data_IF_420717760631
#
_entry.id   IF_420717760631
#
_cell.length_a   1.000
_cell.length_b   1.000
_cell.length_c   1.000
_cell.angle_alpha   90.00
_cell.angle_beta   90.00
_cell.angle_gamma   90.00
#
_symmetry.space_group_name_H-M   'P 1'
#
loop_
_entity.id
_entity.type
_entity.pdbx_description
1 polymer ?
#
# COMPACT_ATOMS: atom_id res chain seq x y z
N UNK A 1 9.94 3.57 -0.28
CA UNK A 1 9.15 4.61 -1.88
C UNK A 1 9.03 6.12 -1.16
N UNK A 2 9.35 7.31 -1.71
CA UNK A 2 8.85 8.62 -1.76
C UNK A 2 8.57 9.07 -3.03
N UNK A 3 7.03 9.49 -3.08
CA UNK A 3 6.87 10.15 -4.32
C UNK A 3 7.68 11.04 -5.04
N UNK A 4 7.27 11.62 -6.39
CA UNK A 4 8.27 12.69 -6.51
C UNK A 4 7.52 12.63 -8.14
N UNK A 5 7.20 14.00 -9.05
CA UNK A 5 6.94 14.35 -9.65
C UNK A 5 7.42 15.73 -10.72
N UNK A 6 7.76 15.77 -11.93
CA UNK A 6 8.17 16.48 -12.45
C UNK A 6 7.48 16.68 -13.73
N UNK A 7 8.15 18.51 -13.69
CA UNK A 7 7.96 19.11 -15.15
C UNK A 7 8.77 19.46 -15.48
N UNK A 8 9.52 19.18 -16.92
CA UNK A 8 10.61 19.78 -17.65
C UNK A 8 10.26 20.46 -18.99
N UNK A 9 10.46 21.66 -19.19
CA UNK A 9 9.25 22.46 -20.45
C UNK A 9 10.71 22.40 -21.29
N UNK A 10 10.40 22.49 -22.91
CA UNK A 10 11.99 22.59 -23.84
C UNK A 10 13.05 23.94 -23.79
N UNK A 11 12.64 24.89 -22.92
CA UNK A 11 13.49 25.85 -22.24
C UNK A 11 14.07 25.48 -21.52
N UNK A 12 14.13 24.21 -20.81
CA UNK A 12 14.72 24.35 -19.72
C UNK A 12 14.44 24.43 -18.23
N UNK A 13 12.94 24.72 -18.04
CA UNK A 13 12.54 25.04 -16.58
C UNK A 13 12.21 23.54 -16.10
N UNK A 14 12.74 23.69 -14.96
CA UNK A 14 12.75 22.16 -13.95
C UNK A 14 11.66 22.21 -12.68
N UNK A 15 10.36 22.17 -12.75
CA UNK A 15 9.71 21.67 -11.44
C UNK A 15 9.83 20.58 -11.09
N UNK A 16 10.43 20.16 -9.70
CA UNK A 16 9.81 19.08 -9.32
C UNK A 16 9.20 19.14 -7.79
N UNK A 17 8.27 17.99 -7.26
CA UNK A 17 7.24 17.83 -6.32
C UNK A 17 7.00 16.66 -5.67
N UNK A 18 6.92 16.27 -4.79
CA UNK A 18 6.51 15.14 -4.10
C UNK A 18 5.01 15.08 -4.56
N UNK A 19 4.20 15.91 -4.75
CA UNK A 19 2.75 15.39 -5.35
C UNK A 19 2.17 16.10 -6.40
N UNK A 20 1.81 15.51 -7.75
CA UNK A 20 1.19 16.40 -8.85
C UNK A 20 1.09 17.58 -8.65
N UNK A 21 -0.45 17.64 -7.42
CA UNK A 21 -0.64 19.17 -7.27
C UNK A 21 -0.22 19.98 -6.96
N UNK A 22 0.94 19.86 -6.93
CA UNK A 22 2.31 21.26 -6.55
C UNK A 22 2.91 21.87 -7.88
N UNK A 23 3.10 20.80 -9.15
CA UNK A 23 2.54 21.26 -9.89
C UNK A 23 2.31 21.45 -10.92
N UNK A 24 0.71 21.44 -11.02
CA UNK A 24 -0.36 21.31 -12.45
C UNK A 24 -0.39 22.39 -11.94
N UNK A 25 -0.82 23.88 -11.49
CA UNK A 25 -1.13 25.10 -11.69
C UNK A 25 -0.06 26.02 -12.12
N UNK A 26 1.35 25.69 -12.23
CA UNK A 26 2.43 26.40 -12.65
C UNK A 26 2.42 26.83 -14.34
N UNK A 27 2.56 28.23 -13.97
CA UNK A 27 2.11 28.84 -14.97
C UNK A 27 4.03 29.33 -15.45
N UNK A 28 4.51 29.14 -16.93
CA UNK A 28 5.74 29.12 -17.36
C UNK A 28 5.33 29.80 -18.81
N UNK A 29 6.37 30.55 -19.07
CA UNK A 29 5.94 31.78 -20.54
C UNK A 29 6.24 30.86 -21.83
N UNK A 30 6.94 29.52 -21.75
CA UNK A 30 7.09 28.62 -22.73
C UNK A 30 6.50 27.71 -22.73
N UNK A 31 5.12 27.32 -21.54
CA UNK A 31 4.12 26.47 -21.75
C UNK A 31 3.24 26.85 -20.47
N UNK A 32 1.89 26.62 -21.19
CA UNK A 32 0.51 27.22 -20.40
C UNK A 32 0.54 26.37 -19.40
N UNK A 33 0.33 25.04 -20.16
CA UNK A 33 0.28 23.72 -19.63
C UNK A 33 1.37 22.96 -19.49
N UNK A 34 2.41 22.77 -18.69
CA UNK A 34 3.40 22.10 -18.65
C UNK A 34 3.27 20.46 -18.19
N UNK A 35 3.99 19.48 -19.15
CA UNK A 35 3.27 18.39 -18.72
C UNK A 35 3.98 17.82 -17.32
N UNK A 36 3.43 17.31 -16.36
CA UNK A 36 3.10 16.49 -15.32
C UNK A 36 3.54 14.96 -15.54
N UNK A 37 4.76 14.13 -14.97
CA UNK A 37 5.07 13.18 -14.91
C UNK A 37 5.46 12.63 -13.64
N UNK A 38 4.88 11.50 -12.91
CA UNK A 38 5.66 10.49 -12.01
C UNK A 38 6.77 10.35 -12.65
N UNK A 39 8.30 10.80 -11.57
CA UNK A 39 9.27 10.46 -11.90
C UNK A 39 9.60 8.92 -11.27
N UNK A 40 10.36 8.17 -11.81
CA UNK A 40 10.37 6.42 -11.83
C UNK A 40 11.09 6.25 -10.79
N UNK A 41 10.41 4.89 -9.95
CA UNK A 41 11.18 4.66 -9.14
C UNK A 41 12.11 3.59 -9.01
N UNK A 42 13.24 4.20 -8.54
CA UNK A 42 14.77 3.25 -8.24
C UNK A 42 15.56 3.78 -9.55
N UNK A 43 15.26 5.32 -10.01
CA UNK A 43 16.22 5.50 -11.05
C UNK A 43 16.96 7.29 -10.69
N UNK A 44 17.47 7.86 -11.06
CA UNK A 44 18.42 8.99 -10.94
C UNK A 44 18.28 9.76 -12.37
N UNK A 45 18.32 10.94 -12.56
CA UNK A 45 18.32 12.23 -13.65
C UNK A 45 19.38 13.24 -13.31
N UNK A 46 20.40 13.38 -14.46
CA UNK A 46 21.48 13.70 -14.70
C UNK A 46 20.96 15.47 -15.10
N UNK A 47 21.32 16.11 -15.06
CA UNK A 47 21.20 17.27 -15.68
C UNK A 47 22.02 18.68 -15.76
N UNK A 48 22.59 19.02 -16.48
CA UNK A 48 23.65 20.29 -17.03
C UNK A 48 22.65 21.36 -16.60
N UNK A 49 23.25 22.29 -15.72
CA UNK A 49 22.84 23.32 -15.01
C UNK A 49 23.39 24.83 -16.18
N UNK A 50 22.78 25.30 -16.71
CA UNK A 50 23.03 26.24 -17.81
C UNK A 50 23.27 27.71 -17.00
N UNK A 51 24.40 28.90 -17.64
CA UNK A 51 24.76 29.39 -16.90
C UNK A 51 23.23 30.63 -16.79
N UNK A 52 22.30 30.68 -17.71
CA UNK A 52 20.66 31.53 -17.21
C UNK A 52 19.98 30.11 -16.47
N UNK A 53 20.01 29.52 -15.18
CA UNK A 53 19.29 28.65 -14.21
C UNK A 53 18.45 27.84 -14.97
N UNK A 54 18.72 27.72 -16.26
CA UNK A 54 17.96 26.65 -17.05
C UNK A 54 18.79 25.14 -16.98
N UNK A 55 18.28 24.27 -16.75
CA UNK A 55 18.43 22.76 -16.83
C UNK A 55 18.12 22.04 -18.50
N UNK A 56 19.04 20.91 -18.70
CA UNK A 56 18.76 20.32 -19.72
C UNK A 56 19.24 18.87 -19.19
N UNK A 57 18.29 17.94 -19.40
CA UNK A 57 18.71 16.68 -19.60
C UNK A 57 19.34 16.11 -19.97
N UNK A 58 20.21 15.12 -19.29
CA UNK A 58 21.56 14.31 -19.75
C UNK A 58 21.24 13.07 -19.61
N UNK A 59 21.18 12.37 -18.51
CA UNK A 59 21.10 11.06 -18.57
C UNK A 59 19.87 11.05 -17.57
N UNK A 60 19.20 9.93 -17.74
CA UNK A 60 17.92 9.17 -16.96
C UNK A 60 18.63 7.47 -16.73
N UNK A 61 18.79 7.39 -15.26
CA UNK A 61 19.36 6.03 -15.06
C UNK A 61 19.09 5.44 -14.02
N UNK A 62 18.58 4.03 -14.49
CA UNK A 62 17.83 2.84 -13.20
C UNK A 62 19.41 2.62 -12.06
N UNK A 63 19.29 2.96 -11.14
CA UNK A 63 20.52 2.37 -9.99
C UNK A 63 19.93 1.19 -8.97
N UNK A 64 19.00 1.05 -9.19
CA UNK A 64 18.08 -0.12 -8.16
C UNK A 64 16.58 -0.75 -9.02
N UNK A 65 17.15 -1.92 -8.67
CA UNK A 65 15.72 -2.71 -8.54
C UNK A 65 15.57 -3.56 -7.59
N UNK A 66 14.12 -3.87 -7.19
CA UNK A 66 13.89 -4.59 -6.11
C UNK A 66 14.50 -5.91 -5.66
N UNK A 67 15.37 -6.37 -6.71
CA UNK A 67 16.00 -7.94 -6.82
C UNK A 67 17.57 -7.97 -6.17
N UNK A 68 17.76 -5.84 -5.89
CA UNK A 68 19.62 -5.87 -5.95
C UNK A 68 19.13 -5.98 -4.43
N UNK A 69 20.34 -6.33 -3.99
CA UNK A 69 20.92 -6.21 -2.55
C UNK A 69 21.36 -4.62 -2.79
N UNK A 70 21.32 -3.59 -2.06
CA UNK A 70 22.06 -2.14 -1.96
C UNK A 70 23.33 -2.37 -1.79
N UNK A 71 24.81 -2.07 -2.58
CA UNK A 71 25.55 -1.48 -2.44
C UNK A 71 25.85 -0.60 -1.40
N UNK A 72 24.79 0.24 -0.88
CA UNK A 72 25.46 0.98 0.05
C UNK A 72 24.51 0.84 1.53
N UNK A 73 25.35 -0.21 2.68
CA UNK A 73 24.24 -0.68 3.88
C UNK A 73 24.85 -0.53 4.78
N UNK A 74 24.93 0.65 4.93
CA UNK A 74 26.29 2.03 5.93
C UNK A 74 25.28 1.35 7.42
N UNK A 75 23.74 0.82 7.39
CA UNK A 75 23.25 1.03 8.31
C UNK A 75 22.45 -0.30 8.72
N UNK A 76 23.14 -1.80 8.21
CA UNK A 76 22.47 -3.12 8.53
C UNK A 76 23.70 -3.16 9.79
N UNK A 77 23.00 -3.94 10.67
CA UNK A 77 23.65 -4.49 11.94
C UNK A 77 23.39 -6.38 11.07
N UNK A 78 23.13 -6.59 10.33
CA UNK A 78 23.24 -7.92 9.75
C UNK A 78 24.21 -8.32 9.29
N UNK A 79 24.70 -9.63 9.43
CA UNK A 79 26.30 -9.77 8.95
C UNK A 79 25.85 -10.99 7.68
N UNK A 80 26.45 -11.75 7.19
CA UNK A 80 26.23 -12.84 6.07
C UNK A 80 25.11 -13.54 7.11
N UNK A 81 24.70 -13.87 5.84
CA UNK A 81 23.07 -15.17 6.03
C UNK A 81 24.03 -16.04 6.15
N UNK A 82 22.83 -17.51 6.67
CA UNK A 82 23.18 -18.59 6.73
C UNK A 82 23.16 -19.16 5.05
N UNK A 83 23.70 -19.85 4.66
CA UNK A 83 23.83 -20.34 3.08
C UNK A 83 22.76 -21.63 2.82
N UNK A 84 22.38 -21.29 1.68
CA UNK A 84 21.31 -22.48 1.89
C UNK A 84 19.53 -22.61 1.60
N UNK A 85 18.41 -23.49 1.33
CA UNK A 85 17.31 -23.10 0.91
C UNK A 85 16.71 -23.93 1.78
N UNK A 86 17.10 -24.78 2.70
CA UNK A 86 16.54 -25.67 3.26
C UNK A 86 15.24 -24.66 4.41
N UNK A 87 14.42 -25.50 4.58
CA UNK A 87 13.14 -24.94 5.25
C UNK A 87 13.50 -24.16 6.79
N UNK A 88 14.35 -24.69 7.82
CA UNK A 88 14.68 -23.84 9.01
C UNK A 88 15.13 -23.14 9.00
N UNK A 89 17.13 -22.66 7.85
CA UNK A 89 17.85 -21.62 7.24
C UNK A 89 16.59 -20.62 7.12
N UNK A 90 15.68 -20.95 5.56
CA UNK A 90 15.13 -19.91 4.84
C UNK A 90 14.23 -19.11 6.31
N UNK A 91 13.28 -20.08 6.92
CA UNK A 91 12.27 -19.47 8.27
C UNK A 91 13.30 -18.69 9.41
N UNK A 92 14.64 -18.71 9.29
CA UNK A 92 15.99 -18.32 10.48
C UNK A 92 15.88 -16.91 9.51
N UNK A 93 16.34 -16.66 8.48
CA UNK A 93 16.61 -15.53 7.68
C UNK A 93 15.63 -14.85 7.35
N UNK A 94 14.64 -15.00 7.38
CA UNK A 94 13.26 -14.63 6.53
C UNK A 94 12.80 -13.69 8.68
N UNK A 95 12.91 -14.45 9.62
CA UNK A 95 13.06 -13.85 10.99
C UNK A 95 13.83 -12.71 11.18
N UNK A 96 15.24 -12.80 11.31
CA UNK A 96 16.24 -12.11 11.18
C UNK A 96 15.97 -11.01 9.43
N UNK A 97 16.04 -10.83 8.71
CA UNK A 97 16.21 -9.79 8.37
C UNK A 97 15.01 -8.75 8.28
N UNK A 98 13.49 -9.47 8.86
CA UNK A 98 12.16 -8.76 9.12
C UNK A 98 12.67 -8.08 10.25
N UNK A 99 13.30 -8.43 11.16
CA UNK A 99 13.57 -8.00 12.65
C UNK A 99 14.47 -6.64 12.19
N UNK A 100 15.47 -6.94 11.34
CA UNK A 100 16.19 -6.19 11.12
C UNK A 100 15.74 -4.84 10.13
N UNK A 101 14.60 -5.03 9.55
CA UNK A 101 14.44 -4.49 8.47
C UNK A 101 13.16 -3.07 9.48
N UNK A 102 12.61 -4.14 10.48
CA UNK A 102 12.02 -3.17 11.54
C UNK A 102 12.69 -2.57 11.93
N UNK A 103 14.28 -2.87 13.24
CA UNK A 103 15.08 -2.06 13.95
C UNK A 103 15.82 -0.97 12.88
N UNK A 104 16.06 -1.31 11.89
CA UNK A 104 16.76 0.10 11.06
C UNK A 104 15.82 1.01 10.86
N UNK A 105 14.50 0.82 11.00
CA UNK A 105 13.23 2.00 10.92
C UNK A 105 12.68 2.22 11.93
N UNK A 106 13.80 1.73 13.60
CA UNK A 106 13.39 2.80 14.84
C UNK A 106 13.93 4.17 14.68
N UNK A 107 14.67 4.10 13.80
CA UNK A 107 15.54 5.75 13.65
C UNK A 107 14.73 7.03 13.60
N UNK A 108 13.99 7.70 14.67
CA UNK A 108 13.11 8.55 15.08
C UNK A 108 13.17 9.45 16.00
N UNK A 109 13.41 10.56 15.98
CA UNK A 109 13.24 11.42 17.07
C UNK A 109 11.89 12.06 17.94
N UNK A 110 10.84 11.19 16.83
CA UNK A 110 8.93 11.53 16.77
C UNK A 110 8.54 10.45 17.61
N UNK A 111 7.96 10.70 18.09
CA UNK A 111 6.66 9.09 18.85
C UNK A 111 6.45 8.14 17.61
N UNK A 112 6.62 6.60 17.67
CA UNK A 112 6.29 6.17 17.06
C UNK A 112 4.85 5.21 17.46
N UNK A 113 4.08 5.07 16.12
CA UNK A 113 2.79 4.22 16.14
C UNK A 113 2.69 3.03 14.93
N UNK A 114 1.72 2.78 15.27
CA UNK A 114 1.09 1.48 14.01
C UNK A 114 -0.10 1.00 13.65
N UNK A 115 -0.18 1.20 12.40
CA UNK A 115 -1.45 0.85 11.97
C UNK A 115 -1.47 -0.97 12.24
N UNK A 116 -2.90 -1.30 12.83
CA UNK A 116 -3.09 -2.65 12.90
C UNK A 116 -4.93 -2.90 12.82
N UNK A 117 -4.38 -3.54 11.52
CA UNK A 117 -6.22 -4.28 11.07
C UNK A 117 -6.05 -5.43 11.63
N UNK A 118 -5.44 -6.44 12.48
CA UNK A 118 -5.32 -7.90 12.64
C UNK A 118 -5.44 -8.69 11.78
N UNK A 119 -5.02 -8.05 10.35
CA UNK A 119 -4.39 -9.01 9.53
C UNK A 119 -2.99 -9.32 9.63
N UNK A 120 -2.46 -10.48 9.47
CA UNK A 120 -1.09 -11.14 9.81
C UNK A 120 -0.25 -9.88 9.34
N UNK A 121 0.00 -9.47 8.36
CA UNK A 121 0.80 -8.31 8.06
C UNK A 121 1.25 -7.36 9.09
N UNK A 122 0.27 -6.67 9.40
CA UNK A 122 0.11 -4.80 10.16
C UNK A 122 0.77 -5.85 11.58
N UNK A 123 -0.40 -7.18 12.17
CA UNK A 123 -0.02 -7.79 13.31
C UNK A 123 1.45 -8.41 13.70
N UNK A 124 1.83 -9.17 12.50
CA UNK A 124 3.70 -9.29 12.29
C UNK A 124 4.61 -7.71 12.77
N UNK A 125 4.21 -7.14 11.85
CA UNK A 125 4.67 -5.51 12.12
C UNK A 125 4.85 -5.10 13.42
N UNK A 126 3.90 -4.65 13.88
CA UNK A 126 2.93 -4.16 15.24
C UNK A 126 3.53 -5.24 16.22
N UNK A 127 3.91 -6.49 16.36
CA UNK A 127 4.51 -7.23 17.34
C UNK A 127 6.07 -7.08 17.24
N UNK A 128 6.80 -7.52 16.03
CA UNK A 128 8.06 -6.99 16.14
C UNK A 128 8.67 -5.57 16.06
N UNK A 129 7.27 -4.71 16.41
CA UNK A 129 7.92 -3.14 16.73
C UNK A 129 8.02 -3.45 18.03
N UNK A 130 6.53 -3.86 18.56
CA UNK A 130 6.92 -3.51 19.68
C UNK A 130 8.23 -4.59 21.02
N UNK A 131 8.27 -5.43 20.36
CA UNK A 131 9.79 -6.38 20.68
C UNK A 131 10.90 -5.38 20.70
N UNK A 132 11.23 -4.92 19.33
CA UNK A 132 12.40 -3.85 19.23
C UNK A 132 12.50 -2.75 20.52
N UNK A 133 11.44 -2.07 20.46
CA UNK A 133 11.24 -0.97 20.96
C UNK A 133 11.38 -0.79 22.51
N UNK A 134 11.26 -2.66 23.15
CA UNK A 134 11.40 -2.88 24.78
C UNK A 134 13.31 -2.64 24.61
N UNK A 135 13.48 -3.62 23.42
CA UNK A 135 15.02 -3.76 23.71
C UNK A 135 15.65 -2.80 23.22
N UNK A 136 15.69 -1.82 23.19
CA UNK A 136 16.22 -0.48 23.11
C UNK A 136 15.65 0.54 24.07
N UNK A 137 14.81 0.36 24.93
CA UNK A 137 14.45 1.05 25.91
C UNK A 137 13.65 2.53 25.47
N UNK A 138 12.81 2.40 24.70
CA UNK A 138 11.79 3.27 24.16
C UNK A 138 10.80 3.31 25.22
N UNK A 139 11.10 4.64 26.13
CA UNK A 139 10.29 4.69 27.42
C UNK A 139 8.54 5.74 27.27
N UNK A 140 7.79 5.23 25.81
CA UNK A 140 6.39 5.58 25.73
C UNK A 140 5.63 4.59 25.20
N UNK A 141 4.76 4.19 25.28
CA UNK A 141 3.91 2.74 24.63
C UNK A 141 3.49 3.35 23.54
N UNK A 142 4.00 1.87 22.35
CA UNK A 142 3.40 1.43 21.21
C UNK A 142 1.86 2.29 20.99
N UNK A 143 1.65 3.13 20.38
CA UNK A 143 0.19 3.18 20.05
C UNK A 143 -0.23 2.61 18.79
N UNK A 144 -1.16 1.45 18.97
CA UNK A 144 -1.82 0.66 17.54
C UNK A 144 -3.12 1.68 17.18
N UNK A 145 -3.72 1.71 15.91
CA UNK A 145 -4.68 2.40 15.50
C UNK A 145 -5.23 0.95 14.75
N UNK A 146 -6.48 0.77 14.93
CA UNK A 146 -7.63 0.22 13.94
C UNK A 146 -8.89 0.87 13.40
N UNK A 147 -9.25 1.10 12.48
CA UNK A 147 -10.21 1.48 12.10
C UNK A 147 -11.25 0.54 11.11
N UNK A 148 -12.35 0.88 11.39
CA UNK A 148 -13.41 0.27 10.81
C UNK A 148 -15.01 0.49 11.26
N UNK A 149 -15.75 0.36 10.73
CA UNK A 149 -17.44 0.21 10.92
C UNK A 149 -17.46 -0.49 12.23
N UNK A 150 -18.29 0.03 13.49
CA UNK A 150 -18.60 -0.94 14.89
C UNK A 150 -18.77 -2.60 14.57
N UNK A 151 -17.76 -3.42 15.22
CA UNK A 151 -18.21 -4.44 15.46
C UNK A 151 -17.74 -5.45 13.74
N UNK A 152 -17.04 -4.28 13.11
CA UNK A 152 -16.31 -5.16 11.57
C UNK A 152 -15.07 -5.88 12.15
N UNK A 153 -14.92 -6.85 11.06
CA UNK A 153 -14.07 -8.47 11.30
C UNK A 153 -12.44 -7.70 12.17
N UNK A 154 -12.05 -6.54 11.45
CA UNK A 154 -10.62 -6.11 11.45
C UNK A 154 -10.82 -5.26 12.78
N UNK A 155 -11.67 -4.37 13.40
CA UNK A 155 -11.89 -4.11 14.91
C UNK A 155 -11.73 -5.30 15.86
N UNK A 156 -12.30 -6.65 15.52
CA UNK A 156 -12.12 -7.37 16.30
C UNK A 156 -11.44 -8.02 16.38
N UNK A 157 -9.96 -7.90 15.31
CA UNK A 157 -8.89 -8.96 15.17
C UNK A 157 -8.09 -8.23 15.68
N UNK A 158 -7.71 -6.50 15.77
CA UNK A 158 -7.08 -5.75 15.59
C UNK A 158 -6.84 -5.56 17.60
N UNK A 159 -7.95 -5.64 17.99
CA UNK A 159 -8.06 -5.58 19.98
C UNK A 159 -7.38 -7.14 20.27
N UNK A 160 -7.79 -8.13 19.41
CA UNK A 160 -7.49 -9.45 20.08
C UNK A 160 -5.51 -9.46 19.76
N UNK A 161 -5.32 -8.98 18.89
CA UNK A 161 -3.58 -8.63 18.35
C UNK A 161 -3.10 -7.52 19.57
N UNK A 162 -3.56 -6.24 19.65
CA UNK A 162 -3.30 -5.25 20.60
C UNK A 162 -3.25 -5.73 21.95
N UNK A 163 -4.22 -6.64 22.39
CA UNK A 163 -4.88 -7.29 24.01
C UNK A 163 -3.30 -7.76 24.16
N UNK A 164 -2.78 -8.84 23.68
CA UNK A 164 -2.04 -10.27 23.15
C UNK A 164 0.03 -9.28 23.61
N UNK A 165 0.15 -8.72 22.43
CA UNK A 165 1.11 -7.77 22.86
C UNK A 165 1.09 -6.38 23.67
N UNK A 166 0.22 -6.19 24.12
CA UNK A 166 -0.09 -4.97 24.91
C UNK A 166 0.49 -3.73 24.79
N UNK A 167 -0.14 -3.18 23.31
CA UNK A 167 0.00 -2.24 23.11
C UNK A 167 -1.20 -0.96 23.64
N UNK A 168 -1.22 0.03 23.69
CA UNK A 168 -2.29 1.59 23.57
C UNK A 168 -3.14 1.28 22.42
N UNK A 169 -4.14 0.64 22.50
CA UNK A 169 -4.86 0.32 21.48
C UNK A 169 -5.71 1.63 21.20
N UNK A 170 -5.98 2.10 19.91
CA UNK A 170 -7.09 3.40 19.61
C UNK A 170 -7.97 2.42 18.42
N UNK A 171 -8.96 2.02 18.83
CA UNK A 171 -10.29 1.76 17.77
C UNK A 171 -10.46 3.33 16.93
N UNK A 172 -10.69 3.53 15.77
CA UNK A 172 -11.66 4.71 15.18
C UNK A 172 -12.36 4.05 14.62
N UNK A 173 -13.74 4.48 14.90
CA UNK A 173 -14.80 4.08 14.53
C UNK A 173 -15.70 5.26 13.25
N UNK A 174 -15.54 4.57 12.25
CA UNK A 174 -16.19 5.75 11.28
C UNK A 174 -17.67 5.11 10.47
N UNK A 175 -18.67 6.09 10.35
CA UNK A 175 -19.86 5.73 9.80
C UNK A 175 -19.75 6.14 8.22
N UNK A 176 -20.89 5.63 7.66
CA UNK A 176 -21.22 5.87 5.69
C UNK A 176 -21.24 6.74 5.64
N UNK A 177 -21.67 7.89 6.26
CA UNK A 177 -21.67 8.88 5.73
C UNK A 177 -20.02 9.82 5.76
N UNK A 178 -19.45 9.68 6.67
CA UNK A 178 -18.48 10.19 6.84
C UNK A 178 -17.39 9.64 6.24
N UNK A 179 -17.33 8.40 5.35
CA UNK A 179 -16.62 7.75 4.51
C UNK A 179 -16.96 8.37 3.37
N UNK A 180 -18.33 8.80 2.78
CA UNK A 180 -18.87 9.43 1.54
C UNK A 180 -18.31 10.89 1.09
N UNK A 181 -18.74 11.31 2.84
CA UNK A 181 -17.33 12.97 2.38
C UNK A 181 -16.63 12.71 2.63
N UNK A 182 -15.96 11.98 2.86
CA UNK A 182 -14.25 11.74 2.53
C UNK A 182 -13.74 11.58 0.86
N UNK A 183 -14.84 11.08 0.14
CA UNK A 183 -14.07 10.89 -1.19
C UNK A 183 -13.11 11.81 -1.96
N UNK A 184 -13.83 13.02 -1.89
CA UNK A 184 -13.34 14.16 -2.62
C UNK A 184 -12.18 14.50 -2.16
N UNK A 185 -12.00 14.23 -0.84
CA UNK A 185 -10.85 15.08 -0.07
C UNK A 185 -9.88 13.93 -0.79
N UNK A 186 -10.15 12.27 -0.48
CA UNK A 186 -9.15 11.22 -0.71
C UNK A 186 -8.42 11.10 -1.96
N UNK A 187 -9.73 11.69 -3.41
CA UNK A 187 -9.07 11.73 -4.75
C UNK A 187 -8.34 12.78 -4.82
N UNK A 188 -8.91 13.87 -4.26
CA UNK A 188 -7.70 15.55 -4.76
C UNK A 188 -6.20 14.53 -3.68
N UNK A 189 -6.38 13.93 -2.50
CA UNK A 189 -5.00 13.53 -1.87
C UNK A 189 -4.11 11.94 -3.18
N UNK A 190 -4.80 11.94 -3.25
CA UNK A 190 -4.51 10.49 -4.62
C UNK A 190 -3.99 10.42 -5.15
N UNK A 191 -4.53 12.02 -6.15
CA UNK A 191 -4.17 11.98 -7.81
C UNK A 191 -4.43 11.34 -8.52
N UNK A 192 -5.77 10.03 -7.96
CA UNK A 192 -6.03 8.88 -9.40
C UNK A 192 -7.25 8.40 -9.03
N UNK A 193 -7.29 7.85 -9.88
CA UNK A 193 -8.90 7.56 -10.36
C UNK A 193 -9.23 5.43 -10.17
N UNK A 194 -8.26 5.20 -9.60
CA UNK A 194 -8.32 3.62 -9.18
C UNK A 194 -9.22 3.24 -8.04
N UNK A 195 -10.03 2.13 -8.46
CA UNK A 195 -11.60 2.08 -7.45
C UNK A 195 -10.62 1.41 -6.34
N UNK A 196 -10.08 0.05 -6.39
CA UNK A 196 -9.09 -0.70 -5.43
C UNK A 196 -8.60 0.82 -4.47
N UNK A 197 -7.81 1.58 -5.00
CA UNK A 197 -6.87 2.15 -4.30
C UNK A 197 -7.86 3.26 -3.58
N UNK A 198 -8.95 3.56 -4.34
CA UNK A 198 -9.97 4.90 -3.70
C UNK A 198 -10.63 4.03 -2.70
N UNK A 199 -11.25 2.82 -2.52
CA UNK A 199 -11.87 2.51 -2.00
C UNK A 199 -11.03 2.04 -0.40
N UNK A 200 -9.62 1.77 -0.61
CA UNK A 200 -9.28 1.17 0.42
C UNK A 200 -8.60 2.51 1.22
N UNK A 201 -8.27 3.82 0.30
CA UNK A 201 -7.47 5.15 1.28
C UNK A 201 -8.51 5.73 2.25
N UNK A 202 -9.88 5.28 1.65
CA UNK A 202 -11.03 6.23 2.57
C UNK A 202 -10.53 5.45 4.10
N UNK A 203 -10.20 4.77 4.77
CA UNK A 203 -10.19 4.22 6.23
C UNK A 203 -8.62 4.44 6.25
N UNK A 204 -7.93 4.64 5.64
CA UNK A 204 -6.78 5.20 5.75
C UNK A 204 -6.33 6.70 5.97
N UNK A 205 -6.97 7.24 5.08
CA UNK A 205 -7.46 8.82 5.42
C UNK A 205 -7.89 8.95 6.47
N UNK A 206 -9.47 8.84 7.17
CA UNK A 206 -9.61 9.05 8.20
C UNK A 206 -9.01 8.52 9.27
N UNK A 207 -8.25 7.50 9.36
CA UNK A 207 -7.50 6.93 10.40
C UNK A 207 -6.23 7.55 10.71
N UNK A 208 -5.36 8.22 9.57
CA UNK A 208 -4.37 9.11 9.49
C UNK A 208 -4.84 10.84 10.27
N UNK A 209 -6.35 11.32 9.65
CA UNK A 209 -6.96 12.16 10.37
C UNK A 209 -6.84 12.26 11.76
N UNK A 210 -7.32 11.11 12.12
CA UNK A 210 -7.81 11.13 14.11
C UNK A 210 -6.72 10.85 14.20
N UNK A 211 -5.34 10.01 13.86
CA UNK A 211 -3.82 10.01 14.75
C UNK A 211 -3.66 11.59 14.57
N UNK A 212 -3.37 12.03 13.67
CA UNK A 212 -2.54 13.77 13.68
C UNK A 212 -3.61 14.41 14.90
N UNK A 213 -4.85 14.10 15.16
CA UNK A 213 -6.02 15.17 15.83
C UNK A 213 -5.87 15.24 17.31
N UNK A 214 -5.65 13.40 17.95
CA UNK A 214 -5.54 13.04 18.90
C UNK A 214 -4.41 12.65 19.46
N UNK A 215 -3.28 12.21 18.36
CA UNK A 215 -2.15 11.62 19.66
C UNK A 215 -0.77 12.47 19.00
N UNK A 216 0.27 12.06 19.68
CA UNK A 216 1.19 12.77 18.97
C UNK A 216 2.05 11.80 18.32
N UNK A 217 1.63 10.56 17.96
CA UNK A 217 2.11 9.81 16.72
C UNK A 217 2.54 10.19 15.74
N UNK A 218 3.87 10.56 14.79
CA UNK A 218 4.19 11.21 13.73
C UNK A 218 4.44 9.54 12.94
N UNK A 219 5.84 8.82 13.16
CA UNK A 219 5.52 8.16 12.21
C UNK A 219 5.45 6.96 12.79
N UNK A 220 4.53 6.21 11.08
CA UNK A 220 3.26 5.16 11.35
C UNK A 220 3.67 4.31 10.73
N UNK A 221 4.01 2.95 11.51
CA UNK A 221 4.00 1.72 10.64
C UNK A 221 3.33 0.76 10.32
N UNK A 222 3.16 0.49 9.06
CA UNK A 222 1.95 -0.55 8.49
C UNK A 222 2.81 -1.76 7.79
N UNK A 223 2.14 -2.65 7.12
CA UNK A 223 2.09 -4.05 7.01
C UNK A 223 1.70 -3.90 4.78
N UNK A 224 1.60 -2.55 4.36
CA UNK A 224 2.14 -2.52 3.01
C UNK A 224 3.49 -3.29 2.28
N UNK A 225 3.41 -3.90 0.91
CA UNK A 225 4.07 -4.92 -0.07
C UNK A 225 4.00 -5.67 0.93
N UNK A 226 3.54 -6.49 1.80
CA UNK A 226 3.81 -8.34 2.34
C UNK A 226 3.05 -8.74 1.32
N UNK A 227 1.64 -8.61 0.68
CA UNK A 227 1.36 -9.35 -0.20
C UNK A 227 1.66 -9.46 -1.60
N UNK A 228 2.09 -8.65 -1.96
CA UNK A 228 2.39 -8.13 -3.30
C UNK A 228 4.07 -9.05 -3.13
N UNK A 229 5.16 -9.01 -2.24
CA UNK A 229 6.01 -9.64 -1.58
C UNK A 229 5.87 -11.05 -1.67
N UNK A 230 5.03 -11.50 -1.16
CA UNK A 230 4.82 -12.79 -0.48
C UNK A 230 3.39 -13.61 -1.13
N UNK A 231 2.86 -13.50 -2.32
CA UNK A 231 1.92 -14.01 -2.85
C UNK A 231 0.69 -14.16 -2.35
N UNK A 232 0.01 -12.74 -1.54
CA UNK A 232 -0.63 -12.82 -0.37
C UNK A 232 -2.10 -12.80 -1.64
N UNK A 233 -2.24 -12.19 -2.21
CA UNK A 233 -3.51 -11.67 -2.42
C UNK A 233 -4.31 -13.43 -3.12
N UNK A 234 -5.71 -13.58 -3.27
CA UNK A 234 -6.49 -14.46 -2.97
C UNK A 234 -6.76 -14.90 -4.36
N UNK A 235 -6.09 -14.37 -5.40
CA UNK A 235 -5.81 -14.76 -6.83
C UNK A 235 -4.34 -15.43 -7.04
N UNK A 236 -3.50 -16.06 -5.96
CA UNK A 236 -2.38 -16.45 -6.48
C UNK A 236 -2.72 -17.78 -6.29
N UNK A 237 -3.47 -18.26 -5.43
CA UNK A 237 -4.27 -19.68 -5.65
C UNK A 237 -4.67 -20.30 -6.65
N UNK A 238 -4.89 -19.30 -7.97
CA UNK A 238 -5.19 -19.76 -9.38
C UNK A 238 -3.95 -19.43 -10.16
N UNK A 239 -2.52 -19.50 -9.76
CA UNK A 239 -1.67 -19.07 -10.73
C UNK A 239 -1.12 -20.69 -11.35
N UNK A 240 -1.18 -20.38 -12.72
CA UNK A 240 -0.95 -21.78 -13.41
C UNK A 240 0.12 -22.17 -12.72
N UNK A 241 1.70 -21.92 -12.84
CA UNK A 241 2.93 -22.47 -12.19
C UNK A 241 3.39 -21.33 -11.20
N UNK A 242 4.88 -21.92 -9.95
CA UNK A 242 5.48 -20.99 -9.10
C UNK A 242 5.61 -19.90 -10.24
N UNK A 243 6.71 -20.10 -11.59
CA UNK A 243 7.06 -18.96 -11.80
C UNK A 243 6.22 -18.04 -12.33
N UNK A 244 5.04 -18.15 -12.40
CA UNK A 244 3.83 -17.03 -12.95
C UNK A 244 3.55 -16.79 -12.30
N UNK A 245 3.42 -17.33 -10.50
CA UNK A 245 3.57 -16.58 -9.32
C UNK A 245 4.48 -15.20 -9.10
N UNK A 246 6.02 -15.95 -9.32
CA UNK A 246 6.71 -14.91 -9.16
C UNK A 246 6.77 -13.93 -10.38
N UNK A 247 6.67 -13.98 -11.38
CA UNK A 247 6.71 -12.91 -12.33
C UNK A 247 5.32 -11.80 -11.99
N UNK A 248 4.14 -12.53 -11.36
CA UNK A 248 3.42 -11.56 -11.02
C UNK A 248 3.42 -10.72 -9.86
N UNK A 249 3.98 -11.49 -8.90
CA UNK A 249 4.63 -10.79 -7.66
C UNK A 249 5.67 -9.41 -7.93
N UNK A 250 6.39 -9.32 -9.07
CA UNK A 250 7.81 -8.76 -9.43
C UNK A 250 6.86 -7.55 -10.14
N UNK A 251 5.63 -7.99 -11.55
CA UNK A 251 4.84 -6.39 -11.77
C UNK A 251 4.18 -5.95 -10.66
N UNK A 252 3.40 -6.27 -9.32
CA UNK A 252 2.94 -6.04 -8.45
C UNK A 252 4.13 -5.20 -8.04
N UNK A 253 4.99 -5.40 -7.67
CA UNK A 253 6.37 -4.22 -6.97
C UNK A 253 6.81 -3.82 -7.59
N UNK A 254 6.64 -3.56 -8.75
CA UNK A 254 7.06 -2.78 -9.70
C UNK A 254 5.81 -1.58 -9.92
N UNK A 255 4.57 -1.90 -10.24
CA UNK A 255 4.04 -1.07 -10.07
C UNK A 255 3.14 -0.38 -8.29
N UNK A 256 3.69 -1.38 -7.51
CA UNK A 256 3.07 -0.33 -6.02
C UNK A 256 2.44 0.66 -5.90
N UNK A 257 4.22 1.48 -6.63
CA UNK A 257 4.10 3.02 -6.68
C UNK A 257 2.81 3.99 -7.07
N UNK A 258 1.97 2.98 -7.86
CA UNK A 258 0.71 3.33 -8.68
C UNK A 258 -0.61 3.39 -7.92
N UNK A 259 -0.14 2.16 -6.83
CA UNK A 259 -1.57 1.65 -5.70
C UNK A 259 -1.52 1.78 -4.65
N UNK A 260 -0.74 0.24 -3.74
CA UNK A 260 -0.86 0.59 -2.23
C UNK A 260 -0.16 1.14 -1.42
N UNK A 261 1.01 1.27 -2.11
CA UNK A 261 2.21 2.34 -1.92
C UNK A 261 1.59 3.98 -2.16
N UNK A 262 1.11 4.04 -2.99
CA UNK A 262 0.73 5.56 -3.64
C UNK A 262 -0.29 5.98 -2.37
N UNK A 263 -1.53 4.65 -2.06
CA UNK A 263 -2.33 5.67 -0.87
C UNK A 263 -1.70 4.82 0.33
N UNK A 264 -0.79 4.60 0.78
CA UNK A 264 0.17 4.31 1.78
C UNK A 264 0.40 5.62 2.65
N UNK A 265 1.29 6.53 1.16
CA UNK A 265 1.82 7.80 1.62
C UNK A 265 1.19 8.71 1.00
N UNK A 266 0.21 9.05 0.32
CA UNK A 266 -0.68 9.98 0.39
C UNK A 266 -1.70 10.45 1.12
N UNK A 267 -2.24 9.13 1.79
CA UNK A 267 -3.31 9.45 2.83
C UNK A 267 -2.78 9.69 4.57
N UNK A 268 -1.81 8.95 4.43
CA UNK A 268 -0.57 9.52 5.73
C UNK A 268 0.15 10.88 5.58
N UNK A 269 0.48 11.12 4.87
CA UNK A 269 0.85 12.40 4.19
C UNK A 269 -0.06 13.77 4.48
N UNK A 270 -1.59 13.54 4.18
CA UNK A 270 -2.49 14.32 3.90
C UNK A 270 -2.32 14.84 5.53
N UNK A 271 -2.01 14.08 6.52
CA UNK A 271 -2.29 14.36 7.98
C UNK A 271 -1.28 14.92 8.73
N UNK A 272 0.16 14.81 7.62
CA UNK A 272 1.55 15.32 8.40
C UNK A 272 2.23 14.14 9.10
N UNK A 273 1.56 12.90 8.67
CA UNK A 273 2.45 11.67 9.12
C UNK A 273 3.01 10.82 8.57
N UNK A 274 4.11 10.16 8.41
CA UNK A 274 5.47 9.49 8.36
C UNK A 274 5.33 7.86 7.98
N UNK A 275 5.28 7.53 7.26
CA UNK A 275 4.70 6.27 6.84
C UNK A 275 6.14 5.54 6.90
N UNK A 276 6.56 4.51 7.60
CA UNK A 276 7.09 3.25 7.27
C UNK A 276 6.94 2.26 7.16
N UNK A 277 7.17 1.14 6.16
CA UNK A 277 6.83 -0.14 5.63
C UNK A 277 8.17 -1.02 5.22
N UNK A 278 8.00 -1.71 6.33
CA UNK A 278 9.58 -3.08 6.47
C UNK A 278 9.42 -3.89 5.76
N UNK A 279 7.81 -4.31 5.18
CA UNK A 279 8.12 -5.36 4.34
C UNK A 279 9.02 -4.75 2.93
N UNK A 280 9.15 -3.58 2.84
CA UNK A 280 10.03 -2.79 1.40
C UNK A 280 11.06 -3.10 1.60
N UNK A 281 11.43 -3.38 2.80
CA UNK A 281 13.45 -3.34 3.39
C UNK A 281 13.87 -4.13 1.62
N UNK A 282 14.93 -3.79 1.57
CA UNK A 282 15.77 -3.46 0.37
C UNK A 282 16.03 -5.04 0.12
N UNK A 283 16.94 -5.44 1.66
CA UNK A 283 17.37 -7.27 2.30
C UNK A 283 16.60 -7.92 2.01
N UNK A 284 15.46 -7.49 2.78
CA UNK A 284 14.07 -8.39 3.19
C UNK A 284 13.77 -8.64 1.80
N UNK A 285 13.37 -7.64 0.60
CA UNK A 285 12.71 -8.48 -0.39
C UNK A 285 13.89 -8.73 -1.51
N UNK A 286 14.89 -8.52 -1.29
CA UNK A 286 15.96 -9.11 -2.24
C UNK A 286 15.97 -10.89 -2.25
N UNK A 287 15.98 -10.83 -0.04
CA UNK A 287 16.36 -12.31 -0.37
C UNK A 287 15.05 -13.07 -0.61
N UNK A 288 14.00 -12.31 -0.35
CA UNK A 288 12.39 -13.42 -0.39
C UNK A 288 12.51 -13.71 -1.76
N UNK A 289 12.66 -12.69 -2.65
CA UNK A 289 12.08 -12.65 -4.16
C UNK A 289 13.69 -13.62 -4.77
N UNK A 290 15.00 -14.09 -4.25
CA UNK A 290 15.53 -15.14 -4.44
C UNK A 290 15.47 -16.16 -3.81
N UNK A 291 14.27 -16.70 -3.11
CA UNK A 291 13.72 -17.98 -3.12
C UNK A 291 13.74 -19.03 -4.06
N UNK A 292 13.53 -20.22 -3.97
CA UNK A 292 12.79 -20.70 -5.17
C UNK A 292 11.70 -20.92 -5.09
N UNK A 293 10.83 -20.36 -6.22
CA UNK A 293 9.24 -20.07 -6.41
C UNK A 293 8.06 -20.88 -5.75
N UNK A 294 8.66 -22.21 -5.70
CA UNK A 294 7.85 -23.32 -5.04
C UNK A 294 7.82 -23.58 -3.52
N UNK A 295 8.85 -22.25 -2.99
CA UNK A 295 8.73 -22.00 -1.88
C UNK A 295 7.66 -20.68 -1.70
N UNK A 296 7.74 -20.04 -2.34
CA UNK A 296 6.63 -18.66 -2.16
C UNK A 296 5.03 -18.92 -2.20
N UNK A 297 4.74 -19.81 -2.90
CA UNK A 297 3.30 -19.95 -3.41
C UNK A 297 2.57 -20.84 -1.96
N UNK A 298 1.47 -19.91 -2.01
CA UNK A 298 0.40 -20.51 -1.08
C UNK A 298 0.15 -22.45 -1.01
N UNK A 299 0.01 -22.73 -0.06
CA UNK A 299 0.51 -24.08 0.49
C UNK A 299 -0.94 -24.21 1.36
N UNK A 300 -1.51 -25.80 1.09
CA UNK A 300 -2.04 -26.11 2.53
C UNK A 300 -3.60 -25.32 2.66
N UNK A 301 -4.18 -24.60 1.10
CA UNK A 301 -5.43 -23.66 1.21
C UNK A 301 -4.91 -22.41 1.58
N UNK A 302 -3.50 -21.65 2.40
CA UNK A 302 -3.64 -20.62 3.21
C UNK A 302 -2.45 -20.15 1.98
N UNK A 303 -2.69 -18.75 1.75
CA UNK A 303 -1.65 -17.69 1.05
C UNK A 303 -0.72 -17.42 2.16
N UNK A 304 0.59 -16.63 2.04
CA UNK A 304 1.92 -16.61 2.33
C UNK A 304 2.61 -17.57 3.73
N UNK A 305 2.24 -18.61 3.42
CA UNK A 305 2.24 -20.48 4.51
C UNK A 305 3.85 -19.91 4.96
N UNK A 306 4.74 -19.24 3.85
CA UNK A 306 6.18 -19.29 4.78
C UNK A 306 6.43 -18.39 5.38
N UNK A 307 5.68 -17.44 4.88
CA UNK A 307 5.38 -16.25 6.10
C UNK A 307 5.13 -16.54 7.40
N UNK A 308 3.86 -16.99 7.27
CA UNK A 308 3.23 -17.91 8.62
C UNK A 308 4.45 -18.57 9.55
N UNK A 309 4.69 -19.80 8.80
CA UNK A 309 5.96 -20.60 9.24
C UNK A 309 6.99 -20.46 10.17
N UNK A 310 7.53 -19.22 9.07
CA UNK A 310 8.52 -18.09 10.05
C UNK A 310 8.43 -17.74 11.09
N UNK A 311 7.49 -17.42 11.80
CA UNK A 311 6.76 -16.95 13.18
C UNK A 311 6.40 -17.87 13.92
N UNK A 312 5.83 -18.99 13.62
CA UNK A 312 4.78 -20.05 14.10
C UNK A 312 5.48 -20.35 15.78
N UNK A 313 6.66 -20.28 15.51
CA UNK A 313 7.44 -20.86 17.15
C UNK A 313 7.47 -19.40 17.90
N UNK A 314 7.69 -18.21 17.43
CA UNK A 314 7.58 -17.03 17.68
C UNK A 314 6.90 -16.65 19.05
N UNK A 315 5.91 -16.74 19.13
CA UNK A 315 4.95 -16.55 20.16
C UNK A 315 4.48 -15.23 19.88
N UNK A 316 4.63 -14.80 18.96
CA UNK A 316 4.63 -12.70 18.57
C UNK A 316 3.00 -12.57 18.73
N UNK A 317 2.34 -13.59 18.04
CA UNK A 317 0.76 -13.56 17.35
C UNK A 317 -0.06 -14.77 18.06
N UNK A 318 -1.17 -14.17 18.06
CA UNK A 318 -2.40 -15.75 18.63
C UNK A 318 -2.33 -16.40 17.39
N UNK A 319 -2.23 -18.37 17.79
CA UNK A 319 -2.12 -18.81 16.51
C UNK A 319 -3.55 -18.45 15.36
N UNK A 320 -4.59 -17.61 16.33
CA UNK A 320 -5.88 -17.83 15.08
C UNK A 320 -5.84 -16.93 14.26
N UNK A 321 -4.95 -15.83 15.06
CA UNK A 321 -4.25 -14.59 13.80
C UNK A 321 -2.84 -14.74 12.68
N UNK A 322 -2.14 -15.76 13.41
CA UNK A 322 -1.03 -15.99 12.43
C UNK A 322 -1.67 -17.04 11.34
N UNK A 323 -2.86 -17.92 11.54
CA UNK A 323 -3.65 -18.56 10.36
C UNK A 323 -4.71 -18.02 10.05
N UNK A 324 -4.86 -16.56 10.17
CA UNK A 324 -6.55 -16.02 9.91
C UNK A 324 -6.09 -16.11 8.23
N UNK A 325 -6.64 -16.86 7.74
CA UNK A 325 -7.23 -16.23 5.81
C UNK A 325 -7.23 -14.56 5.98
N UNK A 326 -6.71 -14.05 4.27
CA UNK A 326 -6.42 -12.50 3.82
C UNK A 326 -8.16 -12.40 4.03
N UNK A 327 -8.19 -11.47 4.20
CA UNK A 327 -9.08 -10.41 4.04
C UNK A 327 -8.90 -9.07 3.25
N UNK A 328 -9.12 -8.21 2.44
CA UNK A 328 -8.93 -7.07 2.11
C UNK A 328 -9.45 -5.72 2.88
N UNK A 329 -8.40 -4.80 2.75
CA UNK A 329 -9.31 -3.48 3.74
C UNK A 329 -10.33 -3.10 3.52
N UNK A 330 -10.49 -2.69 2.53
CA UNK A 330 -12.37 -2.27 2.13
C UNK A 330 -12.96 -2.74 2.76
N UNK A 331 -13.00 -4.23 2.86
CA UNK A 331 -13.92 -5.59 3.33
C UNK A 331 -14.00 -5.63 4.60
N UNK A 332 -13.05 -5.91 5.18
CA UNK A 332 -12.63 -5.89 6.82
C UNK A 332 -12.96 -4.88 7.58
N UNK A 333 -12.66 -3.35 7.16
CA UNK A 333 -13.79 -2.71 7.68
C UNK A 333 -15.03 -2.48 7.53
N UNK A 334 -15.49 -3.15 7.13
CA UNK A 334 -17.33 -3.23 6.99
C UNK A 334 -17.65 -3.71 8.17
N UNK A 335 -18.77 -3.27 8.29
CA UNK A 335 -19.82 -4.16 9.08
C UNK A 335 -20.66 -5.37 8.74
N UNK A 336 -20.35 -6.30 9.70
CA UNK A 336 -21.21 -7.73 8.99
C UNK A 336 -22.47 -7.89 8.64
N UNK A 337 -23.27 -6.59 8.84
CA UNK A 337 -24.63 -6.53 8.01
C UNK A 337 -24.61 -6.00 6.31
N UNK A 338 -23.77 -5.00 6.42
CA UNK A 338 -23.76 -4.17 5.21
C UNK A 338 -22.07 -4.08 4.78
N UNK A 339 -21.97 -4.04 3.36
CA UNK A 339 -20.44 -3.94 3.35
C UNK A 339 -19.99 -2.42 2.96
N UNK A 340 -19.05 -1.91 2.88
CA UNK A 340 -18.90 -0.62 2.66
C UNK A 340 -18.89 -0.40 0.75
N UNK A 341 -18.69 -1.68 0.39
CA UNK A 341 -18.99 -2.00 -1.15
C UNK A 341 -20.23 -1.10 -1.64
N UNK A 342 -21.35 -2.35 -1.10
CA UNK A 342 -22.61 -2.23 -0.98
C UNK A 342 -23.16 -0.53 -0.90
N UNK A 343 -22.64 0.10 0.23
CA UNK A 343 -22.65 1.52 0.84
C UNK A 343 -22.88 2.75 -0.36
N UNK A 344 -21.58 2.27 -0.61
CA UNK A 344 -20.88 2.75 -2.22
C UNK A 344 -21.79 2.75 -3.25
N UNK A 345 -22.26 1.66 -3.78
CA UNK A 345 -22.98 1.69 -4.74
C UNK A 345 -24.27 2.27 -4.76
N UNK A 346 -25.02 1.96 -3.47
CA UNK A 346 -26.29 3.01 -2.71
C UNK A 346 -25.95 3.81 -3.50
N UNK A 347 -24.94 4.70 -3.03
CA UNK A 347 -24.87 5.96 -3.03
C UNK A 347 -24.64 6.82 -4.38
N UNK A 348 -23.58 5.76 -5.26
CA UNK A 348 -23.23 5.85 -6.65
C UNK A 348 -23.95 5.55 -7.85
N UNK A 349 -24.98 5.11 -7.64
CA UNK A 349 -25.92 4.71 -8.33
C UNK A 349 -26.92 5.84 -8.21
N UNK A 350 -27.20 6.96 -7.48
CA UNK A 350 -27.71 7.93 -7.52
C UNK A 350 -26.90 9.27 -8.25
N UNK A 351 -25.73 8.91 -7.94
CA UNK A 351 -25.01 10.31 -9.04
C UNK A 351 -24.98 10.08 -10.58
N UNK A 352 -24.72 8.60 -10.91
CA UNK A 352 -24.20 8.43 -12.21
C UNK A 352 -25.71 7.10 -12.80
N UNK A 353 -26.00 7.81 -13.73
CA UNK A 353 -27.31 6.68 -14.84
C UNK A 353 -25.94 5.76 -15.41
N UNK A 354 -27.16 5.19 -16.29
CA UNK A 354 -26.94 3.77 -17.16
C UNK A 354 -26.04 4.84 -18.25
N UNK A 355 -26.87 5.99 -18.76
CA UNK A 355 -26.46 7.03 -19.40
C UNK A 355 -25.20 7.26 -20.21
N UNK A 356 -25.22 7.63 -19.01
CA UNK A 356 -23.83 8.82 -18.72
C UNK A 356 -22.61 7.54 -18.82
N UNK A 357 -23.29 6.19 -18.02
CA UNK A 357 -21.63 5.14 -18.63
C UNK A 357 -22.08 4.61 -19.73
N UNK A 358 -22.72 4.39 -20.64
CA UNK A 358 -22.88 4.21 -21.78
C UNK A 358 -21.54 5.29 -22.92
N UNK A 359 -22.00 6.37 -22.93
CA UNK A 359 -21.31 7.32 -23.10
C UNK A 359 -19.74 7.60 -22.29
N UNK A 360 -19.29 6.27 -21.65
CA UNK A 360 -17.75 6.88 -20.83
C UNK A 360 -17.02 6.70 -21.81
N UNK A 361 -16.96 6.10 -23.19
CA UNK A 361 -15.36 5.92 -24.04
C UNK A 361 -15.39 6.94 -24.92
N UNK A 362 -16.74 8.00 -25.39
CA UNK A 362 -16.62 8.87 -25.55
C UNK A 362 -16.00 10.29 -24.61
N UNK A 363 -16.32 10.55 -23.77
CA UNK A 363 -16.13 11.16 -22.86
C UNK A 363 -14.74 10.79 -22.14
N UNK A 364 -14.33 9.54 -21.62
CA UNK A 364 -12.82 9.71 -21.30
C UNK A 364 -12.63 8.58 -21.96
N UNK A 365 -11.45 8.68 -23.03
CA UNK A 365 -10.94 7.81 -23.47
C UNK A 365 -10.15 7.10 -23.64
N UNK A 366 -9.02 7.87 -22.67
CA UNK A 366 -7.98 6.82 -22.10
C UNK A 366 -8.55 6.41 -20.75
N UNK A 367 -8.56 4.97 -20.74
CA UNK A 367 -8.83 4.13 -19.23
C UNK A 367 -10.48 4.42 -19.18
N UNK A 368 -11.19 4.29 -19.90
CA UNK A 368 -13.03 4.12 -20.23
C UNK A 368 -13.24 3.54 -18.86
N UNK A 369 -13.85 4.19 -17.47
CA UNK A 369 -14.34 3.70 -16.69
C UNK A 369 -15.55 2.37 -17.14
N UNK A 370 -15.61 1.37 -16.80
CA UNK A 370 -16.36 0.34 -17.14
C UNK A 370 -17.82 0.05 -16.26
N UNK A 371 -17.96 0.76 -14.83
CA UNK A 371 -18.41 0.57 -13.82
C UNK A 371 -19.43 2.51 -13.54
N UNK A 372 -20.60 2.55 -12.84
CA UNK A 372 -20.50 3.84 -12.47
C UNK A 372 -19.86 3.91 -11.15
N UNK A 373 -19.25 3.01 -10.56
CA UNK A 373 -18.31 3.83 -9.73
C UNK A 373 -17.08 4.23 -10.25
N UNK A 374 -16.14 3.67 -10.97
CA UNK A 374 -14.93 4.19 -11.74
C UNK A 374 -15.16 5.72 -12.66
N UNK A 375 -16.30 5.40 -13.06
CA UNK A 375 -17.21 7.00 -13.77
C UNK A 375 -17.53 7.71 -12.62
N UNK A 376 -18.13 7.87 -11.38
CA UNK A 376 -17.99 8.98 -10.18
C UNK A 376 -16.32 9.25 -9.77
N UNK A 377 -15.40 8.02 -9.29
CA UNK A 377 -14.21 8.23 -9.23
C UNK A 377 -13.01 8.96 -10.52
N UNK A 378 -13.93 8.96 -11.66
CA UNK A 378 -13.47 9.66 -12.70
C UNK A 378 -13.61 11.28 -12.82
N UNK A 379 -15.17 11.36 -12.39
CA UNK A 379 -15.40 12.35 -12.62
C UNK A 379 -15.18 13.65 -11.77
N UNK A 380 -14.50 13.23 -10.12
CA UNK A 380 -13.58 13.64 -9.15
C UNK A 380 -12.68 14.02 -9.41
N UNK A 381 -11.78 12.52 -10.23
CA UNK A 381 -10.42 13.42 -10.73
C UNK A 381 -10.59 14.07 -11.80
N UNK A 382 -11.49 14.18 -12.96
CA UNK A 382 -10.89 15.26 -13.55
C UNK A 382 -11.60 16.69 -13.72
N UNK A 383 -12.22 16.66 -12.31
CA UNK A 383 -12.70 17.77 -11.54
C UNK A 383 -11.68 18.63 -11.22
N UNK A 384 -10.94 17.56 -10.48
CA UNK A 384 -8.95 18.36 -9.72
C UNK A 384 -8.00 18.18 -10.97
N UNK A 385 -7.90 17.62 -11.70
CA UNK A 385 -6.75 17.04 -12.72
C UNK A 385 -7.03 16.98 -13.77
N UNK A 386 -7.81 17.67 -14.01
CA UNK A 386 -8.59 17.55 -16.00
C UNK A 386 -7.30 17.15 -17.02
N UNK A 387 -7.54 16.17 -17.66
CA UNK A 387 -6.30 16.20 -18.41
C UNK A 387 -4.98 15.00 -18.28
N UNK A 388 -5.20 14.99 -17.17
CA UNK A 388 -4.30 14.32 -16.62
C UNK A 388 -4.00 12.83 -15.88
N UNK A 389 -5.37 12.03 -16.79
CA UNK A 389 -5.74 10.83 -16.50
C UNK A 389 -4.33 9.91 -16.76
N UNK A 390 -3.25 10.06 -17.38
CA UNK A 390 -2.18 9.27 -17.93
C UNK A 390 -1.61 9.01 -16.71
N UNK A 391 -1.62 9.86 -15.84
CA UNK A 391 -0.90 9.58 -14.60
C UNK A 391 -1.25 7.95 -13.85
N UNK A 392 -2.23 7.53 -14.16
CA UNK A 392 -3.00 5.91 -13.72
C UNK A 392 -2.79 5.37 -15.70
N UNK A 393 -1.64 4.63 -15.64
CA UNK A 393 -1.53 3.62 -17.10
C UNK A 393 -2.71 2.98 -17.05
N UNK A 394 -3.13 2.18 -16.32
CA UNK A 394 -3.95 1.28 -15.81
C UNK A 394 -5.09 1.04 -14.57
N UNK A 395 -6.31 0.38 -14.75
CA UNK A 395 -6.59 -0.10 -13.27
C UNK A 395 -5.93 -1.03 -12.70
N UNK A 396 -5.69 -1.15 -11.46
CA UNK A 396 -5.64 -2.32 -10.90
C UNK A 396 -6.44 -3.63 -11.16
N UNK A 397 -5.77 -4.95 -11.24
CA UNK A 397 -7.02 -5.97 -11.72
C UNK A 397 -6.48 -7.45 -11.42
N UNK A 398 -7.39 -8.26 -10.64
CA UNK A 398 -6.28 -9.54 -10.23
C UNK A 398 -5.96 -10.36 -11.73
N UNK A 399 -5.12 -11.22 -11.75
CA UNK A 399 -4.34 -12.19 -12.87
C UNK A 399 -5.60 -13.41 -12.26
N UNK A 400 -5.59 -14.22 -13.60
CA UNK A 400 -6.07 -15.65 -13.70
C UNK A 400 -7.79 -15.55 -13.21
N UNK A 401 -8.12 -14.46 -13.40
CA UNK A 401 -9.34 -14.14 -12.95
C UNK A 401 -10.07 -13.28 -14.15
N UNK A 402 -11.50 -13.76 -14.54
CA UNK A 402 -12.56 -13.06 -15.55
C UNK A 402 -12.79 -12.10 -14.21
N UNK A 403 -12.46 -10.84 -13.84
CA UNK A 403 -13.18 -10.06 -13.05
C UNK A 403 -13.04 -8.76 -14.13
N UNK A 404 -14.48 -8.30 -14.07
CA UNK A 404 -15.01 -6.90 -14.39
C UNK A 404 -14.75 -5.77 -13.30
N UNK A 405 -14.86 -6.32 -11.77
CA UNK A 405 -14.75 -5.34 -10.97
C UNK A 405 -13.15 -5.81 -10.05
N UNK A 406 -12.40 -4.80 -9.69
CA UNK A 406 -11.21 -5.57 -8.96
C UNK A 406 -11.15 -6.02 -7.47
N UNK A 407 -12.17 -5.69 -6.98
CA UNK A 407 -12.97 -6.12 -5.42
C UNK A 407 -12.55 -8.01 -5.66
N UNK A 408 -11.83 -8.48 -4.78
CA UNK A 408 -11.92 -10.22 -4.62
C UNK A 408 -12.91 -10.73 -4.15
N UNK A 409 -13.95 -9.93 -4.05
CA UNK A 409 -15.45 -10.73 -3.47
C UNK A 409 -16.13 -11.29 -4.90
N UNK A 410 -15.78 -11.23 -6.29
CA UNK A 410 -15.66 -11.63 -7.23
C UNK A 410 -15.77 -13.37 -7.42
N UNK A 411 -14.22 -13.24 -6.41
CA UNK A 411 -13.54 -14.70 -6.40
C UNK A 411 -14.29 -15.51 -5.50
N UNK A 412 -14.78 -16.63 -6.56
CA UNK A 412 -15.28 -17.96 -5.84
C UNK A 412 -15.40 -19.02 -4.24
N UNK A 413 -13.11 -18.30 -4.18
CA UNK A 413 -12.55 -18.82 -2.58
C UNK A 413 -13.36 -17.91 -1.97
N UNK A 414 -13.44 -16.57 -1.91
CA UNK A 414 -13.99 -15.34 -0.68
C UNK A 414 -14.54 -16.07 0.61
N UNK A 415 -15.52 -17.23 -0.20
CA UNK A 415 -16.89 -17.72 0.90
C UNK A 415 -16.31 -18.35 1.77
N UNK A 416 -15.19 -19.11 2.06
CA UNK A 416 -14.73 -20.40 2.59
C UNK A 416 -14.35 -20.49 3.77
N UNK A 417 -14.58 -19.06 4.78
CA UNK A 417 -13.93 -18.83 6.39
C UNK A 417 -15.12 -18.56 7.46
N UNK A 418 -16.60 -18.02 6.95
CA UNK A 418 -17.48 -17.54 7.60
C UNK A 418 -18.75 -18.65 7.63
N UNK A 419 -18.90 -20.05 7.67
CA UNK A 419 -19.59 -20.45 7.38
C UNK A 419 -19.24 -22.21 7.63
N UNK A 420 -18.65 -22.00 8.98
CA UNK A 420 -19.09 -23.43 10.22
C UNK A 420 -18.89 -23.10 11.45
#
# INVERSE_FOLDING_TARGET
YVPLFKVLTDDGFLGVCSEAKGLINLKHSASLCPKVEPFLPGHYEVLDLKPSGKVASVELVKFHSYKDEPLHVTCDTVETLPSGFDLETVKSNIRILFENAVRKRLMAHRRIGCLLSGGLDSSLVAAVLLKLMKDININYPLQTFAIGMENSPDLLAARKVAAHIGSEHHEVIFNSEEGIQAIEEVIFSLETYDITTIRASIGMYLVSKYIRKKTDSVVIFSGEGSDELTQGYIYFHKAPSPEEAAEESERLLKELYLFDVLRADRTTAAHGLELRVPFLDHRFTSYYLSLPAELRIPKNGIEKYLLRQSFEDSNLLPKEILWRPKEAFSDGIASVKKSWFSILQDYIDQQVDDLLLEKAAEKYPFNPPKTKESYYYRQIFEKHYSGHSNWLPHYWMPRWVKATDPSARTLKHYKSATQE
#
